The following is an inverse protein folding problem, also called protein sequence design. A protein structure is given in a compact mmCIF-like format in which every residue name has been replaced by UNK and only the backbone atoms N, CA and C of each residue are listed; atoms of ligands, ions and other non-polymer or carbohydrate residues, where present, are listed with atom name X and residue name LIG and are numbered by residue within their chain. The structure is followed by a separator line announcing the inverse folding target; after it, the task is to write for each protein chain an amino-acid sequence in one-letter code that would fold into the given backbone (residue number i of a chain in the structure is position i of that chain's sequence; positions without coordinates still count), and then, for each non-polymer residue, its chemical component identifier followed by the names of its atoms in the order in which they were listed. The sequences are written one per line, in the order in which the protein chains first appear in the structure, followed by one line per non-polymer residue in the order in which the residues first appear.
data_IF_007819237717
#
_entry.id   IF_007819237717
#
_cell.length_a   1.000
_cell.length_b   1.000
_cell.length_c   1.000
_cell.angle_alpha   90.00
_cell.angle_beta   90.00
_cell.angle_gamma   90.00
#
_symmetry.space_group_name_H-M   'P 1'
#
loop_
_entity.id
_entity.type
_entity.pdbx_description
1 polymer ?
#
# COMPACT_ATOMS: atom_id res chain seq x y z
N UNK A 1 -21.57 0.03 16.97
CA UNK A 1 -21.21 0.06 15.12
C UNK A 1 -19.50 -0.35 15.57
N UNK A 2 -19.61 -1.34 13.86
CA UNK A 2 -18.57 -2.35 13.85
C UNK A 2 -17.00 -0.69 13.24
N UNK A 3 -16.17 -0.23 14.03
CA UNK A 3 -15.24 0.84 13.43
C UNK A 3 -14.78 0.43 12.29
N UNK A 4 -14.88 -0.64 11.64
CA UNK A 4 -14.68 -0.80 10.33
C UNK A 4 -15.70 0.17 9.43
N UNK A 5 -16.57 -0.21 9.59
CA UNK A 5 -17.85 -0.13 8.72
C UNK A 5 -17.85 1.92 8.74
N UNK A 6 -18.05 2.29 10.11
CA UNK A 6 -17.80 4.08 10.38
C UNK A 6 -16.69 4.01 9.42
N UNK A 7 -15.38 3.88 9.37
CA UNK A 7 -14.62 4.06 8.62
C UNK A 7 -14.82 4.08 6.99
N UNK A 8 -15.09 2.96 6.51
CA UNK A 8 -15.42 2.52 5.62
C UNK A 8 -16.33 3.33 4.82
N UNK A 9 -17.43 4.38 5.63
CA UNK A 9 -18.33 5.07 5.09
C UNK A 9 -17.47 6.69 4.53
N UNK A 10 -16.04 6.56 5.25
CA UNK A 10 -15.50 7.65 4.68
C UNK A 10 -14.53 7.66 3.33
N UNK A 11 -14.54 6.42 3.22
CA UNK A 11 -13.29 6.39 1.65
C UNK A 11 -14.86 6.42 0.92
N UNK A 12 -13.97 6.93 -0.25
CA UNK A 12 -14.72 7.30 -2.04
C UNK A 12 -15.55 5.42 -2.44
N UNK A 13 -16.59 5.39 -2.78
CA UNK A 13 -17.50 4.52 -2.91
C UNK A 13 -16.40 3.38 -3.83
N UNK A 14 -15.77 3.72 -5.08
CA UNK A 14 -14.55 2.65 -5.90
C UNK A 14 -13.51 2.27 -5.21
N UNK A 15 -13.15 2.88 -4.28
CA UNK A 15 -12.11 1.96 -3.26
C UNK A 15 -12.46 1.57 -1.90
N UNK A 16 -13.74 1.02 -1.58
CA UNK A 16 -14.52 0.64 -0.42
C UNK A 16 -14.28 -1.13 -0.73
N UNK A 17 -13.80 -1.67 -1.82
CA UNK A 17 -13.94 -2.78 -2.24
C UNK A 17 -12.60 -3.45 -1.69
N UNK A 18 -11.67 -2.33 -2.28
CA UNK A 18 -9.93 -2.83 -1.62
C UNK A 18 -9.96 -3.00 -0.63
N UNK A 19 -10.40 -2.02 0.33
CA UNK A 19 -10.33 -1.96 1.66
C UNK A 19 -10.98 -3.12 2.22
N UNK A 20 -12.76 -3.53 2.25
CA UNK A 20 -12.84 -4.61 2.29
C UNK A 20 -12.34 -5.68 2.29
N UNK A 21 -11.25 -5.98 1.13
CA UNK A 21 -10.59 -6.99 0.50
C UNK A 21 -9.52 -6.84 1.46
N UNK A 22 -9.12 -6.35 1.63
CA UNK A 22 -7.82 -5.69 2.66
C UNK A 22 -7.81 -6.41 4.26
N UNK A 23 -8.91 -6.04 4.62
CA UNK A 23 -9.48 -6.41 5.84
C UNK A 23 -10.05 -7.99 5.62
N UNK A 24 -10.01 -8.47 5.36
CA UNK A 24 -10.04 -10.23 5.21
C UNK A 24 -9.05 -10.64 6.05
N UNK A 25 -7.77 -10.14 5.74
CA UNK A 25 -6.46 -11.01 6.04
C UNK A 25 -5.99 -11.77 4.96
N UNK A 26 -6.72 -12.58 4.04
CA UNK A 26 -6.47 -13.51 2.86
C UNK A 26 -5.57 -12.70 1.86
N UNK A 27 -4.85 -11.05 1.87
CA UNK A 27 -4.22 -10.98 0.76
C UNK A 27 -2.98 -9.87 1.45
N UNK A 28 -1.99 -10.08 1.33
CA UNK A 28 -1.03 -9.32 1.53
C UNK A 28 -0.90 -8.30 0.30
N UNK A 29 -1.11 -8.26 -0.47
CA UNK A 29 -1.00 -7.41 -1.49
C UNK A 29 -2.52 -6.63 -1.52
N UNK A 30 -3.37 -6.77 -1.24
CA UNK A 30 -4.72 -6.21 -0.65
C UNK A 30 -4.29 -5.30 0.33
N UNK A 31 -3.91 -6.09 1.16
CA UNK A 31 -3.77 -4.77 2.57
C UNK A 31 -2.39 -3.66 2.05
N UNK A 32 -1.37 -3.93 1.42
CA UNK A 32 -0.45 -2.86 0.85
C UNK A 32 -1.15 -2.18 -0.33
N UNK A 33 -2.08 -2.35 -1.08
CA UNK A 33 -2.93 -1.76 -1.82
C UNK A 33 -3.94 -0.53 -1.17
N UNK A 34 -4.58 -1.43 -0.28
CA UNK A 34 -5.69 -0.35 0.12
C UNK A 34 -4.69 0.48 1.47
N UNK A 35 -3.70 0.07 1.98
CA UNK A 35 -2.96 1.36 2.87
C UNK A 35 -2.55 2.18 1.84
N UNK A 36 -1.98 1.55 0.43
CA UNK A 36 -1.15 2.92 0.00
C UNK A 36 -1.87 3.59 -0.54
N UNK A 37 -3.38 3.33 -0.99
CA UNK A 37 -4.58 4.29 -0.90
C UNK A 37 -5.06 5.51 0.05
N UNK A 38 -5.05 4.44 1.14
CA UNK A 38 -4.99 5.87 2.42
C UNK A 38 -4.15 6.38 2.37
N UNK A 39 -2.77 6.21 2.48
CA UNK A 39 -1.77 6.88 2.57
C UNK A 39 -1.74 8.27 1.95
N UNK A 40 -2.55 7.84 0.65
CA UNK A 40 -2.22 8.95 -0.79
C UNK A 40 -3.60 9.23 -0.28
N UNK A 41 -4.45 9.53 0.13
CA UNK A 41 -6.00 10.28 0.21
C UNK A 41 -7.03 9.50 -0.54
N UNK A 42 -6.88 8.12 -1.38
CA UNK A 42 -7.55 7.81 -1.87
C UNK A 42 -7.21 7.63 -3.09
N UNK A 43 -6.34 8.43 -3.68
CA UNK A 43 -5.97 9.29 -4.75
C UNK A 43 -4.84 8.26 -5.88
N UNK A 44 -5.09 7.06 -6.82
CA UNK A 44 -4.73 6.17 -7.53
C UNK A 44 -3.23 7.00 -8.12
N UNK A 45 -3.52 8.30 -8.32
CA UNK A 45 -1.99 8.84 -9.20
C UNK A 45 -1.20 9.53 -8.27
N UNK A 46 -1.40 9.73 -6.81
CA UNK A 46 -0.49 9.81 -6.04
C UNK A 46 0.45 8.74 -5.24
N UNK A 47 -0.79 7.65 -5.55
CA UNK A 47 0.37 6.13 -5.47
C UNK A 47 1.21 5.94 -5.97
N UNK A 48 1.23 6.35 -7.71
CA UNK A 48 2.05 6.09 -8.62
C UNK A 48 3.21 6.97 -8.38
N UNK A 49 3.20 8.26 -7.90
CA UNK A 49 4.01 9.43 -8.18
C UNK A 49 4.61 9.44 -6.50
N UNK A 50 3.84 8.46 -5.86
CA UNK A 50 4.54 8.89 -4.42
C UNK A 50 6.13 9.13 -3.93
N UNK A 51 6.56 9.84 -3.46
CA UNK A 51 7.95 10.28 -3.07
C UNK A 51 8.88 9.69 -2.05
N UNK A 52 7.95 8.92 -0.77
CA UNK A 52 8.21 8.26 -0.11
C UNK A 52 9.14 7.31 -0.13
N UNK A 53 10.77 7.45 -0.78
CA UNK A 53 11.41 6.31 -1.02
C UNK A 53 12.27 5.60 0.34
N UNK A 54 11.86 6.37 1.56
CA UNK A 54 12.25 5.13 2.65
C UNK A 54 11.34 5.05 3.16
N UNK A 55 9.85 4.66 2.46
CA UNK A 55 8.71 3.80 3.01
C UNK A 55 8.89 2.64 3.07
N UNK A 56 8.96 1.52 4.24
CA UNK A 56 9.33 0.35 4.14
C UNK A 56 8.37 -0.60 2.65
N UNK A 57 6.97 -0.43 2.67
CA UNK A 57 6.44 -0.49 1.64
C UNK A 57 6.79 -0.15 -0.34
N UNK A 58 7.60 0.92 -0.33
CA UNK A 58 8.10 1.44 -0.81
C UNK A 58 8.24 0.60 -2.16
N UNK A 59 9.05 -0.57 -1.91
CA UNK A 59 9.56 -1.75 -3.18
C UNK A 59 8.21 -2.59 -3.58
N UNK A 60 7.26 -2.60 -2.99
CA UNK A 60 5.56 -3.24 -2.72
C UNK A 60 4.27 -2.75 -3.20
N UNK A 61 5.11 -0.56 -3.57
CA UNK A 61 3.73 0.29 -3.77
C UNK A 61 3.40 -0.16 -5.30
N UNK A 62 1.96 -0.29 -5.00
CA UNK A 62 1.48 -0.20 -6.69
C UNK A 62 1.29 0.59 -7.50
N UNK A 63 0.84 0.15 -8.53
CA UNK A 63 0.47 1.59 -9.73
C UNK A 63 1.90 2.01 -10.51
N UNK A 64 2.95 0.89 -10.27
CA UNK A 64 4.31 1.60 -10.74
C UNK A 64 4.28 1.22 -12.47
N UNK A 65 4.59 1.94 -13.06
CA UNK A 65 4.72 2.09 -14.41
C UNK A 65 5.73 1.05 -14.96
N UNK A 66 5.27 -0.01 -15.86
CA UNK A 66 5.96 -1.06 -16.07
C UNK A 66 7.37 -0.14 -16.99
N UNK A 67 8.46 -0.53 -15.83
CA UNK A 67 9.38 0.27 -15.87
C UNK A 67 10.64 -1.28 -15.69
N UNK A 68 11.33 -1.76 -16.78
CA UNK A 68 11.66 -2.91 -16.36
C UNK A 68 12.12 -3.61 -15.30
N UNK A 69 11.99 -4.88 -14.85
CA UNK A 69 11.66 -5.48 -13.46
C UNK A 69 13.28 -5.63 -12.60
N UNK A 70 14.07 -4.96 -12.32
CA UNK A 70 15.36 -4.39 -11.31
C UNK A 70 14.86 -3.56 -10.42
N UNK A 71 14.03 -4.14 -9.66
CA UNK A 71 14.17 -2.95 -8.63
C UNK A 71 15.59 -3.40 -7.53
N UNK A 72 16.33 -3.21 -7.24
CA UNK A 72 17.31 -3.08 -6.45
C UNK A 72 17.00 -2.91 -4.93
N UNK A 73 16.91 -3.69 -3.85
CA UNK A 73 16.53 -3.56 -2.81
C UNK A 73 17.29 -2.31 -2.40
N UNK A 74 16.29 -1.36 -1.60
CA UNK A 74 17.08 -0.10 -1.43
C UNK A 74 18.20 -0.25 0.05
N UNK A 75 18.17 -1.51 0.31
CA UNK A 75 19.04 -2.34 1.72
C UNK A 75 19.32 -3.56 1.00
N UNK A 76 20.17 -3.48 0.09
CA UNK A 76 20.93 -5.01 -0.46
C UNK A 76 22.26 -4.67 0.68
N UNK A 77 21.83 -5.22 2.03
CA UNK A 77 22.96 -5.58 2.87
C UNK A 77 22.70 -4.81 4.37
N UNK A 78 21.55 -4.70 4.94
CA UNK A 78 21.26 -4.67 6.52
C UNK A 78 21.40 -6.01 6.39
N UNK A 79 22.28 -6.01 7.63
CA UNK A 79 22.50 -7.27 8.00
C UNK A 79 21.53 -7.12 9.82
N UNK A 80 20.92 -7.60 9.75
CA UNK A 80 19.32 -7.89 10.83
C UNK A 80 20.13 -8.74 12.44
N UNK A 81 20.81 -7.41 13.03
CA UNK A 81 21.37 -7.70 14.37
C UNK A 81 20.31 -7.51 15.37
N UNK A 82 19.03 -8.40 15.53
CA UNK A 82 18.03 -8.57 16.59
C UNK A 82 18.77 -9.82 17.50
N UNK A 83 19.28 -9.62 18.00
CA UNK A 83 19.97 -10.23 19.05
C UNK A 83 18.85 -10.13 20.30
#
# INVERSE_FOLDING_TARGET
MNPDQEYLSKIPTMYQGHYQKAMTGKSKTAGIKAKCLDCCCWQRIEVANCPATDCPLYPYRPYRMPRNRKTPPVMAGLKDERD
#
